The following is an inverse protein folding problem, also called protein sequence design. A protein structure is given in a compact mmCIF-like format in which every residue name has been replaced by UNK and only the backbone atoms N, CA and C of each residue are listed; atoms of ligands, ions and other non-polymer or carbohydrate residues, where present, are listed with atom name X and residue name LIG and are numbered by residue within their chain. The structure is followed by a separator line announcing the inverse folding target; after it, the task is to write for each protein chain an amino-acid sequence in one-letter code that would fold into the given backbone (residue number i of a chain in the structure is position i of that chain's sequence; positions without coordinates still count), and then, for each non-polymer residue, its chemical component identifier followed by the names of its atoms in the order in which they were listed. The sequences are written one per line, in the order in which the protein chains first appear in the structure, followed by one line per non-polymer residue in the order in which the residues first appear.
data_IF_561958961758
#
_entry.id   IF_561958961758
#
_cell.length_a   1.000
_cell.length_b   1.000
_cell.length_c   1.000
_cell.angle_alpha   90.00
_cell.angle_beta   90.00
_cell.angle_gamma   90.00
#
_symmetry.space_group_name_H-M   'P 1'
#
loop_
_entity.id
_entity.type
_entity.pdbx_description
1 polymer ?
#
# COMPACT_ATOMS: atom_id res chain seq x y z
N UNK A 1 0.34 -1.81 20.05
CA UNK A 1 -0.17 -2.14 18.40
C UNK A 1 -1.38 -1.78 17.86
N UNK A 2 -2.49 -1.10 18.48
CA UNK A 2 -3.29 -0.57 18.28
C UNK A 2 -2.96 0.81 17.34
N UNK A 3 -1.86 1.85 17.84
CA UNK A 3 -1.87 3.02 17.18
C UNK A 3 -1.68 2.73 15.92
N UNK A 4 0.07 1.79 15.34
CA UNK A 4 0.31 1.46 14.20
C UNK A 4 -0.55 0.60 13.23
N UNK A 5 -2.01 0.25 13.88
CA UNK A 5 -2.90 -0.70 12.97
C UNK A 5 -3.80 0.90 13.28
N UNK A 6 -3.98 1.91 13.47
CA UNK A 6 -4.78 3.21 13.13
C UNK A 6 -3.88 3.67 12.07
N UNK A 7 -2.55 3.94 12.52
CA UNK A 7 -2.29 4.34 11.55
C UNK A 7 -1.86 4.10 9.60
N UNK A 8 -2.12 2.96 10.15
CA UNK A 8 -2.06 1.91 8.48
C UNK A 8 -3.61 1.43 8.32
N UNK A 9 -4.46 2.06 8.73
CA UNK A 9 -6.29 2.19 9.22
C UNK A 9 -6.85 1.87 7.83
N UNK A 10 -6.01 2.58 6.93
CA UNK A 10 -6.74 2.88 5.55
C UNK A 10 -6.87 1.48 4.89
N UNK A 11 -6.17 0.81 5.09
CA UNK A 11 -5.56 -0.37 4.29
C UNK A 11 -7.10 -1.40 4.79
N UNK A 12 -7.93 -0.97 5.40
CA UNK A 12 -8.77 -1.86 6.25
C UNK A 12 -10.50 -1.33 5.88
N UNK A 13 -10.06 -0.14 5.17
CA UNK A 13 -11.14 0.50 4.31
C UNK A 13 -12.15 0.28 3.29
N UNK A 14 -13.38 0.58 2.95
CA UNK A 14 -13.92 0.65 1.40
C UNK A 14 -12.65 0.68 0.75
N UNK A 15 -12.89 -0.73 -0.66
CA UNK A 15 -11.71 -0.03 -1.31
C UNK A 15 -11.43 1.49 -2.31
N UNK A 16 -12.66 2.05 -2.27
CA UNK A 16 -12.78 3.14 -2.85
C UNK A 16 -11.84 4.37 -1.88
N UNK A 17 -12.09 4.27 -0.62
CA UNK A 17 -11.40 5.02 -0.18
C UNK A 17 -9.94 4.38 0.10
N UNK A 18 -9.13 3.38 0.44
CA UNK A 18 -8.39 2.49 0.36
C UNK A 18 -7.34 3.17 -0.55
N UNK A 19 -8.06 3.06 -2.35
CA UNK A 19 -7.35 3.44 -3.41
C UNK A 19 -6.95 4.85 -3.62
N UNK A 20 -8.04 5.81 -2.96
CA UNK A 20 -7.61 7.11 -3.00
C UNK A 20 -6.12 7.15 -1.63
N UNK A 21 -6.22 7.01 -0.99
CA UNK A 21 -5.06 6.71 0.11
C UNK A 21 -3.60 6.30 -0.33
N UNK A 22 -3.96 5.57 -0.89
CA UNK A 22 -2.89 5.06 -2.14
C UNK A 22 -2.15 6.03 -3.39
N UNK A 23 -2.78 6.39 -3.92
CA UNK A 23 -2.84 7.57 -5.01
C UNK A 23 -2.53 8.69 -4.50
N UNK A 24 -2.79 9.30 -3.37
CA UNK A 24 -2.35 10.62 -2.75
C UNK A 24 -0.82 10.48 -2.06
N UNK A 25 -0.25 9.48 -1.47
CA UNK A 25 0.59 8.68 -0.95
C UNK A 25 1.73 8.70 -2.25
N UNK A 26 1.56 8.00 -3.14
CA UNK A 26 2.33 7.89 -4.63
C UNK A 26 2.88 9.41 -5.07
N UNK A 27 1.64 10.21 -5.07
CA UNK A 27 1.94 11.71 -5.62
C UNK A 27 2.66 12.07 -4.71
N UNK A 28 2.36 12.48 -3.42
CA UNK A 28 3.83 12.60 -2.60
C UNK A 28 4.98 12.24 -2.55
N UNK A 29 5.34 11.16 -2.79
CA UNK A 29 6.14 10.18 -2.81
C UNK A 29 6.62 10.54 -3.72
N UNK A 30 6.66 11.01 -5.42
CA UNK A 30 6.93 11.13 -6.55
C UNK A 30 7.11 12.78 -6.28
N UNK A 31 6.49 13.70 -5.93
CA UNK A 31 6.68 15.34 -5.50
C UNK A 31 7.93 15.35 -4.50
N UNK A 32 8.77 13.85 -3.66
CA UNK A 32 9.90 14.20 -3.32
C UNK A 32 10.54 13.45 -4.02
N UNK A 33 10.34 12.80 -4.90
CA UNK A 33 11.35 12.41 -5.85
C UNK A 33 12.15 13.61 -6.87
N UNK A 34 11.24 14.16 -7.04
CA UNK A 34 11.29 15.07 -7.89
C UNK A 34 12.05 16.64 -7.38
N UNK A 35 11.62 16.78 -6.36
CA UNK A 35 12.59 17.50 -5.24
C UNK A 35 14.03 16.69 -5.05
N UNK A 36 14.26 15.70 -4.81
CA UNK A 36 15.33 15.01 -5.11
C UNK A 36 16.41 15.21 -6.47
N UNK A 37 15.67 14.87 -7.05
CA UNK A 37 16.31 15.31 -8.74
C UNK A 37 16.66 16.69 -8.90
N UNK A 38 15.72 17.72 -8.65
CA UNK A 38 16.16 18.94 -8.61
C UNK A 38 17.62 19.30 -8.01
N UNK A 39 17.54 19.06 -6.84
CA UNK A 39 18.90 19.07 -6.05
C UNK A 39 20.04 18.24 -5.98
N UNK A 40 20.21 17.49 -7.80
CA UNK A 40 20.89 16.50 -8.14
C UNK A 40 21.49 15.36 -7.01
N UNK A 41 20.35 14.75 -6.34
CA UNK A 41 20.65 13.70 -5.30
C UNK A 41 19.93 12.50 -6.35
N UNK A 42 21.26 11.95 -6.65
CA UNK A 42 21.65 10.65 -7.22
C UNK A 42 21.46 9.47 -6.71
N UNK A 43 21.37 8.51 -6.39
CA UNK A 43 20.02 7.41 -6.65
C UNK A 43 18.71 8.62 -6.08
N UNK A 44 17.88 8.84 -7.30
CA UNK A 44 16.63 9.00 -6.31
C UNK A 44 16.25 7.99 -5.13
N UNK A 45 15.43 8.12 -4.56
CA UNK A 45 14.74 7.47 -3.60
C UNK A 45 13.89 6.34 -4.05
N UNK A 46 14.05 4.69 -3.07
CA UNK A 46 13.07 4.03 -3.92
C UNK A 46 11.61 4.37 -4.03
N UNK A 47 11.12 3.80 -5.36
CA UNK A 47 9.69 4.15 -5.20
C UNK A 47 9.09 5.76 -5.52
N UNK A 48 10.13 6.57 -5.13
CA UNK A 48 9.86 8.50 -5.90
C UNK A 48 10.19 8.78 -7.32
N UNK A 49 10.59 7.72 -7.94
CA UNK A 49 11.30 8.39 -8.98
C UNK A 49 9.56 8.02 -9.79
N UNK A 50 8.60 8.99 -10.32
CA UNK A 50 7.92 8.71 -11.28
C UNK A 50 7.97 8.42 -12.69
N UNK A 51 8.91 8.33 -12.86
CA UNK A 51 9.54 7.48 -14.40
C UNK A 51 9.94 6.46 -14.01
N UNK A 52 9.53 5.56 -12.69
CA UNK A 52 9.95 4.32 -12.59
C UNK A 52 8.56 3.99 -11.84
N UNK A 53 8.17 2.14 -11.49
CA UNK A 53 6.90 1.86 -10.86
C UNK A 53 6.49 2.32 -10.02
N UNK A 54 5.36 3.12 -9.04
CA UNK A 54 5.77 3.11 -7.97
C UNK A 54 5.08 2.40 -6.88
N UNK A 55 4.57 3.19 -6.05
CA UNK A 55 4.04 2.17 -4.58
C UNK A 55 2.70 1.44 -4.98
N UNK A 56 2.07 2.11 -6.11
CA UNK A 56 1.17 1.02 -6.09
C UNK A 56 1.59 -0.67 -6.73
N UNK A 57 2.61 -0.56 -7.86
CA UNK A 57 3.10 -1.54 -7.77
C UNK A 57 3.19 -2.19 -6.52
N UNK A 58 4.03 -2.08 -5.57
CA UNK A 58 4.58 -2.47 -4.65
C UNK A 58 3.26 -2.81 -3.38
N UNK A 59 1.94 -2.37 -3.45
CA UNK A 59 1.34 -3.07 -2.59
C UNK A 59 0.99 -4.61 -2.06
N UNK A 60 1.06 -5.13 -3.36
CA UNK A 60 0.58 -6.99 -2.88
C UNK A 60 1.62 -7.57 -1.85
N UNK A 61 3.19 -7.18 -2.11
CA UNK A 61 4.44 -7.12 -1.51
C UNK A 61 3.71 -6.50 -0.02
N UNK A 62 3.63 -5.20 0.42
CA UNK A 62 3.38 -4.67 1.06
C UNK A 62 2.60 -5.12 2.49
N UNK A 63 1.16 -5.65 1.58
CA UNK A 63 0.12 -6.27 2.25
C UNK A 63 1.30 -7.95 2.71
N UNK A 64 1.55 -8.52 1.94
CA UNK A 64 1.93 -9.82 2.44
C UNK A 64 3.09 -9.34 3.67
N UNK A 65 4.30 -8.98 3.62
CA UNK A 65 4.77 -8.71 4.62
C UNK A 65 4.53 -7.78 5.88
N UNK A 66 4.23 -6.36 5.93
CA UNK A 66 4.04 -5.64 6.66
C UNK A 66 1.93 -6.05 7.41
N UNK A 67 1.38 -5.68 6.30
CA UNK A 67 -0.07 -5.38 6.67
C UNK A 67 -0.78 -6.66 7.60
N UNK A 68 -0.59 -8.18 6.68
CA UNK A 68 -1.27 -8.94 7.39
C UNK A 68 -0.78 -9.30 8.60
N UNK A 69 0.93 -9.44 9.01
CA UNK A 69 1.57 -10.08 9.85
C UNK A 69 0.69 -8.79 11.30
N UNK A 70 0.85 -7.62 11.07
CA UNK A 70 0.29 -6.55 11.85
C UNK A 70 -1.01 -6.82 12.38
N UNK A 71 -2.06 -7.48 11.86
CA UNK A 71 -3.34 -7.17 12.08
C UNK A 71 -3.56 -8.39 12.40
N UNK A 72 -3.03 -9.58 12.00
CA UNK A 72 -2.71 -11.15 12.71
C UNK A 72 -3.02 -11.10 13.66
N UNK A 73 -1.84 -9.97 14.29
CA UNK A 73 -1.32 -10.04 15.70
C UNK A 73 -2.38 -9.37 16.58
N UNK A 74 -3.08 -8.15 15.92
CA UNK A 74 -4.05 -7.80 16.50
C UNK A 74 -5.28 -8.41 16.74
N UNK A 75 -5.47 -8.96 15.63
CA UNK A 75 -6.96 -9.86 16.05
C UNK A 75 -7.11 -11.29 17.12
N UNK A 76 -5.35 -11.51 17.09
CA UNK A 76 -5.35 -12.18 17.68
C UNK A 76 -5.67 -12.44 18.83
N UNK A 77 -5.38 -10.86 19.89
CA UNK A 77 -5.80 -10.57 21.06
C UNK A 77 -7.09 -9.83 21.09
N UNK A 78 -7.35 -9.02 20.48
CA UNK A 78 -8.65 -8.71 19.80
C UNK A 78 -9.54 -9.10 19.05
N UNK A 79 -10.39 -10.26 19.12
CA UNK A 79 -11.21 -11.53 18.25
C UNK A 79 -12.61 -10.40 17.34
N UNK A 80 -13.04 -9.40 18.37
CA UNK A 80 -13.82 -8.46 18.28
C UNK A 80 -13.49 -7.84 16.64
N UNK A 81 -12.14 -7.63 16.48
CA UNK A 81 -11.53 -6.49 15.29
C UNK A 81 -11.42 -7.63 14.22
N UNK A 82 -11.50 -8.73 13.96
CA UNK A 82 -11.54 -9.49 12.67
C UNK A 82 -12.75 -8.60 11.87
N UNK A 83 -13.42 -7.78 11.64
CA UNK A 83 -14.02 -6.91 10.03
C UNK A 83 -12.69 -6.45 10.29
N UNK A 84 -11.20 -6.12 10.68
CA UNK A 84 -10.45 -5.42 10.21
C UNK A 84 -9.60 -6.36 9.26
N UNK A 85 -9.34 -7.28 9.61
CA UNK A 85 -8.51 -8.18 8.87
C UNK A 85 -9.34 -8.73 7.48
N UNK A 86 -10.70 -8.73 7.46
CA UNK A 86 -11.55 -9.46 6.42
C UNK A 86 -11.70 -7.97 5.17
N UNK A 87 -11.65 -6.58 5.86
CA UNK A 87 -11.17 -5.61 4.87
C UNK A 87 -9.69 -5.50 4.17
N UNK A 88 -8.60 -6.15 5.03
CA UNK A 88 -7.60 -6.07 4.70
C UNK A 88 -7.20 -7.05 3.96
N UNK A 89 -7.72 -8.66 3.59
CA UNK A 89 -8.04 -9.26 2.85
C UNK A 89 -8.74 -8.52 1.66
N UNK A 90 -9.63 -7.80 1.51
CA UNK A 90 -9.97 -7.54 0.60
C UNK A 90 -9.68 -6.34 -0.69
N UNK A 91 -8.97 -5.64 0.34
CA UNK A 91 -8.00 -5.14 -0.03
C UNK A 91 -6.68 -5.56 -0.71
N UNK A 92 -6.49 -6.30 -0.21
CA UNK A 92 -5.25 -7.06 -0.78
C UNK A 92 -5.98 -8.08 -2.17
N UNK A 93 -7.01 -8.45 -2.24
CA UNK A 93 -7.34 -9.10 -3.08
C UNK A 93 -7.51 -8.03 -4.29
N UNK A 94 -8.02 -7.16 -4.08
CA UNK A 94 -8.32 -5.91 -5.53
C UNK A 94 -6.97 -5.60 -5.84
N UNK A 95 -5.74 -5.72 -5.00
CA UNK A 95 -4.19 -5.53 -5.55
C UNK A 95 -3.69 -6.06 -6.47
N UNK A 96 -4.21 -7.88 -6.05
CA UNK A 96 -4.10 -8.91 -6.73
C UNK A 96 -4.60 -9.01 -8.00
N UNK A 97 -5.84 -8.58 -7.70
CA UNK A 97 -6.67 -8.84 -10.11
C UNK A 97 -6.01 -7.69 -10.20
N UNK A 98 -6.09 -6.32 -10.14
CA UNK A 98 -5.17 -5.23 -10.49
C UNK A 98 -3.85 -5.76 -11.03
N UNK A 99 -3.02 -6.86 -10.57
CA UNK A 99 -1.59 -7.20 -11.13
C UNK A 99 -1.71 -8.46 -11.73
N UNK A 100 -2.87 -8.94 -11.79
CA UNK A 100 -2.72 -10.33 -12.22
C UNK A 100 -3.22 -9.65 -14.14
N UNK A 101 -4.21 -8.66 -14.26
CA UNK A 101 -4.62 -7.76 -15.14
C UNK A 101 -3.58 -7.12 -16.51
N UNK A 102 -2.56 -6.35 -15.21
CA UNK A 102 -1.46 -5.50 -16.11
C UNK A 102 -0.38 -6.89 -16.38
N UNK A 103 -0.53 -8.11 -15.84
CA UNK A 103 0.58 -9.40 -16.54
C UNK A 103 -0.33 -9.93 -17.50
N UNK A 104 -1.26 -10.09 -17.47
CA UNK A 104 -2.15 -10.48 -18.19
C UNK A 104 -2.09 -9.90 -20.05
N UNK A 105 -2.18 -8.21 -19.87
CA UNK A 105 -1.97 -7.37 -21.09
C UNK A 105 -0.47 -6.74 -21.66
N UNK A 106 0.50 -7.75 -20.94
CA UNK A 106 2.03 -7.32 -21.51
C UNK A 106 2.17 -9.12 -22.15
N UNK A 107 1.26 -9.75 -22.20
CA UNK A 107 1.36 -11.14 -23.35
C UNK A 107 -0.01 -10.94 -24.63
#
# INVERSE_FOLDING_TARGET
MALKCADLGHLTSEVSVHQKWVELLQEEMFLQGDKERALGMVPISPLMDRNKPGITHSQTGFFSVVAQPLYAAFTSVFPDAQPLMDGLNANNKFWQSKQLAENSSQH
#
